data_IF_433917953767
#
_entry.id   IF_433917953767
#
_cell.length_a   1.000
_cell.length_b   1.000
_cell.length_c   1.000
_cell.angle_alpha   90.00
_cell.angle_beta   90.00
_cell.angle_gamma   90.00
#
_symmetry.space_group_name_H-M   'P 1'
#
loop_
_entity.id
_entity.type
_entity.pdbx_description
1 polymer ?
#
# COMPACT_ATOMS: atom_id res chain seq x y z
N UNK A 1 -7.59 8.86 -7.30
CA UNK A 1 -6.39 8.10 -7.10
C UNK A 1 -6.86 7.03 -8.31
N UNK A 2 -7.81 6.23 -7.68
CA UNK A 2 -8.04 5.20 -8.25
C UNK A 2 -8.80 5.06 -9.77
N UNK A 3 -8.89 4.00 -10.73
CA UNK A 3 -9.65 4.76 -11.93
C UNK A 3 -10.23 2.77 -12.71
N UNK A 4 -11.86 3.22 -13.47
CA UNK A 4 -11.75 2.17 -13.91
C UNK A 4 -10.92 1.55 -14.78
N UNK A 5 -10.70 0.05 -14.89
CA UNK A 5 -9.64 -0.79 -15.34
C UNK A 5 -8.14 -0.91 -15.22
N UNK A 6 -8.02 -0.31 -13.75
CA UNK A 6 -6.70 -0.22 -13.37
C UNK A 6 -6.23 -1.59 -12.47
N UNK A 7 -5.06 -1.87 -12.58
CA UNK A 7 -4.18 -2.60 -12.04
C UNK A 7 -3.90 -2.29 -10.37
N UNK A 8 -4.52 -2.58 -9.33
CA UNK A 8 -4.05 -2.23 -8.00
C UNK A 8 -3.89 -3.58 -6.88
N UNK A 9 -2.33 -3.05 -6.67
CA UNK A 9 -1.89 -4.15 -5.63
C UNK A 9 -2.32 -3.39 -4.55
N UNK A 10 -2.77 -4.20 -3.35
CA UNK A 10 -3.00 -3.95 -2.07
C UNK A 10 -3.26 -4.62 -0.52
N UNK A 11 -1.86 -4.12 -0.34
CA UNK A 11 -0.81 -4.37 0.64
C UNK A 11 -0.99 -4.47 2.31
N UNK A 12 -1.50 -5.30 3.28
CA UNK A 12 -2.08 -5.26 4.30
C UNK A 12 -3.57 -5.33 4.03
N UNK A 13 -4.00 -5.92 3.20
CA UNK A 13 -5.46 -6.08 2.66
C UNK A 13 -6.10 -6.57 3.97
N UNK A 14 -5.78 -7.30 4.67
CA UNK A 14 -6.89 -8.03 6.13
C UNK A 14 -7.59 -6.64 6.22
N UNK A 15 -9.22 -6.43 6.61
CA UNK A 15 -9.92 -7.35 6.64
C UNK A 15 -10.78 -7.96 4.98
N UNK A 16 -10.11 -6.73 4.15
CA UNK A 16 -10.82 -7.26 2.64
C UNK A 16 -11.51 -5.52 2.13
N UNK A 17 -11.62 -4.97 3.63
CA UNK A 17 -12.43 -3.86 2.83
C UNK A 17 -11.86 -2.69 1.98
N UNK A 18 -10.66 -2.61 1.81
CA UNK A 18 -9.92 -2.13 0.98
C UNK A 18 -9.93 -3.29 -0.82
N UNK A 19 -9.71 -3.89 -0.66
CA UNK A 19 -10.06 -5.11 -2.12
C UNK A 19 -11.75 -4.96 -2.35
N UNK A 20 -12.59 -4.89 -1.41
CA UNK A 20 -13.69 -4.57 -1.95
C UNK A 20 -13.90 -3.38 -2.60
N UNK A 21 -13.43 -2.33 -1.87
CA UNK A 21 -13.54 -0.92 -2.20
C UNK A 21 -12.93 -0.87 -3.83
N UNK A 22 -11.76 -1.17 -3.80
CA UNK A 22 -10.82 -1.20 -5.29
C UNK A 22 -11.46 -1.58 -6.40
N UNK A 23 -12.30 -2.99 -6.00
CA UNK A 23 -12.66 -4.23 -6.94
C UNK A 23 -14.00 -3.38 -7.82
N UNK A 24 -14.80 -2.49 -6.77
CA UNK A 24 -15.83 -1.66 -7.23
C UNK A 24 -15.13 -0.66 -8.15
N UNK A 25 -14.80 -0.09 -7.74
CA UNK A 25 -13.89 0.84 -8.23
C UNK A 25 -13.02 0.59 -9.98
N UNK A 26 -12.41 -0.11 -9.67
CA UNK A 26 -11.54 -0.49 -11.20
C UNK A 26 -12.64 -1.42 -11.93
N UNK A 27 -13.75 -2.00 -11.49
CA UNK A 27 -14.75 -2.87 -12.08
C UNK A 27 -14.08 -4.20 -12.91
N UNK A 28 -14.75 -5.04 -13.67
CA UNK A 28 -14.54 -6.25 -14.01
C UNK A 28 -13.22 -6.46 -15.15
N UNK A 29 -13.11 -5.10 -15.59
CA UNK A 29 -11.84 -4.45 -16.49
C UNK A 29 -10.19 -4.58 -15.83
N UNK A 30 -10.82 -4.28 -14.50
CA UNK A 30 -9.33 -4.02 -13.65
C UNK A 30 -9.00 -5.25 -13.16
N UNK A 31 -8.05 -4.99 -12.20
CA UNK A 31 -7.16 -6.24 -11.47
C UNK A 31 -6.87 -5.80 -10.09
N UNK A 32 -7.35 -6.27 -8.78
CA UNK A 32 -7.25 -6.07 -8.03
C UNK A 32 -6.15 -7.41 -6.93
N UNK A 33 -5.35 -7.28 -6.74
CA UNK A 33 -4.10 -8.41 -6.02
C UNK A 33 -3.91 -7.56 -4.57
N UNK A 34 -4.57 -8.38 -3.77
CA UNK A 34 -4.66 -8.56 -2.00
C UNK A 34 -3.17 -9.53 -1.58
N UNK A 35 -2.37 -8.72 -0.63
CA UNK A 35 -1.71 -9.50 0.06
C UNK A 35 -1.55 -8.99 1.41
N UNK A 36 -1.56 -10.12 2.42
CA UNK A 36 -1.45 -10.01 3.74
C UNK A 36 -1.18 -11.56 4.22
N UNK A 37 -0.68 -11.52 5.59
CA UNK A 37 -0.44 -12.80 5.88
C UNK A 37 -1.54 -13.14 6.75
N UNK A 38 -2.30 -12.97 7.02
CA UNK A 38 -3.85 -13.07 7.48
C UNK A 38 -4.59 -13.46 6.17
N UNK A 39 -5.17 -14.62 6.47
CA UNK A 39 -6.08 -15.05 5.15
C UNK A 39 -7.34 -14.27 5.39
N UNK A 40 -7.42 -13.89 4.05
CA UNK A 40 -9.12 -13.31 3.67
C UNK A 40 -10.11 -14.71 3.59
N UNK A 41 -11.59 -14.40 4.61
CA UNK A 41 -12.73 -14.71 4.35
C UNK A 41 -13.51 -14.59 3.32
N UNK A 42 -13.79 -13.26 3.09
CA UNK A 42 -14.64 -12.76 2.08
C UNK A 42 -14.86 -13.75 0.85
N UNK A 43 -16.18 -13.28 0.33
CA UNK A 43 -16.59 -14.13 -0.84
C UNK A 43 -15.91 -12.42 -2.05
N UNK A 44 -14.70 -12.82 -3.23
CA UNK A 44 -14.25 -11.59 -3.86
C UNK A 44 -14.73 -12.01 -5.31
N UNK A 45 -14.90 -11.22 -5.97
CA UNK A 45 -15.12 -11.24 -7.61
C UNK A 45 -13.92 -11.80 -7.97
N UNK A 46 -14.16 -11.88 -9.57
CA UNK A 46 -13.22 -13.05 -9.93
C UNK A 46 -11.95 -12.45 -10.23
N UNK A 47 -11.97 -10.96 -10.27
CA UNK A 47 -10.96 -9.99 -10.91
C UNK A 47 -10.42 -9.21 -9.92
N UNK A 48 -10.41 -10.33 -8.47
CA UNK A 48 -9.63 -9.55 -6.89
C UNK A 48 -8.81 -11.07 -7.00
N UNK A 49 -7.43 -11.37 -6.63
CA UNK A 49 -7.05 -11.82 -6.26
C UNK A 49 -6.23 -11.72 -5.20
N UNK A 50 -5.87 -13.13 -3.85
CA UNK A 50 -5.25 -12.68 -2.72
C UNK A 50 -4.33 -13.59 -2.80
N UNK A 51 -3.33 -13.59 -1.81
CA UNK A 51 -2.08 -13.87 -1.78
C UNK A 51 -1.93 -13.66 -0.36
N UNK A 52 -2.15 -15.11 0.43
CA UNK A 52 -1.57 -14.61 2.11
C UNK A 52 0.12 -15.13 2.00
N UNK A 53 0.50 -14.09 2.63
CA UNK A 53 2.29 -13.75 2.82
C UNK A 53 2.38 -13.10 3.44
N UNK A 54 3.77 -13.27 4.13
CA UNK A 54 4.49 -12.10 4.73
C UNK A 54 5.31 -10.74 3.43
N UNK A 55 5.00 -9.40 3.85
CA UNK A 55 5.41 -8.55 3.03
C UNK A 55 6.99 -9.04 2.68
N UNK A 56 7.69 -9.43 4.15
CA UNK A 56 9.10 -9.19 3.66
C UNK A 56 9.30 -10.38 2.68
N UNK A 57 8.74 -11.40 2.84
CA UNK A 57 9.14 -12.75 2.25
C UNK A 57 8.84 -12.37 0.66
N UNK A 58 7.52 -11.87 0.43
CA UNK A 58 6.98 -11.55 -0.95
C UNK A 58 7.72 -11.09 -1.95
N UNK A 59 8.29 -11.69 -3.55
CA UNK A 59 8.40 -11.32 -3.86
C UNK A 59 8.01 -10.67 -5.38
N UNK A 60 8.20 -9.48 -6.02
CA UNK A 60 8.16 -9.07 -6.88
C UNK A 60 7.60 -10.27 -7.76
N UNK A 61 8.51 -11.37 -8.58
CA UNK A 61 8.22 -12.30 -9.22
C UNK A 61 6.36 -13.47 -8.62
N UNK A 62 6.39 -13.35 -7.31
CA UNK A 62 5.08 -13.77 -7.14
C UNK A 62 4.12 -13.11 -7.86
N UNK A 63 4.03 -11.67 -7.54
CA UNK A 63 3.31 -11.23 -7.87
C UNK A 63 2.87 -10.88 -9.69
N UNK A 64 3.81 -10.91 -10.27
CA UNK A 64 3.91 -11.27 -11.89
C UNK A 64 3.12 -12.48 -12.39
N UNK A 65 2.72 -13.31 -11.62
CA UNK A 65 1.81 -14.73 -11.68
C UNK A 65 0.34 -13.69 -12.61
N UNK A 66 0.02 -12.72 -11.50
CA UNK A 66 -1.03 -11.84 -11.69
C UNK A 66 -0.95 -10.53 -12.81
N UNK A 67 -0.16 -9.87 -12.82
CA UNK A 67 0.48 -8.61 -13.07
C UNK A 67 2.02 -8.31 -13.07
N UNK A 68 2.65 -8.35 -14.08
CA UNK A 68 3.81 -7.95 -14.50
C UNK A 68 4.11 -6.00 -13.94
N UNK A 69 2.94 -5.51 -14.07
CA UNK A 69 3.01 -3.71 -13.59
C UNK A 69 1.58 -3.80 -13.26
N UNK A 70 1.58 -2.53 -12.22
CA UNK A 70 0.39 -1.69 -11.13
C UNK A 70 0.56 -0.50 -11.66
N UNK A 71 -0.45 0.01 -11.79
CA UNK A 71 -1.35 1.46 -11.88
C UNK A 71 -0.97 2.30 -10.38
N UNK A 72 -1.49 1.22 -9.24
CA UNK A 72 -1.64 1.77 -8.16
C UNK A 72 -1.46 0.76 -6.79
N UNK A 73 -0.49 1.26 -6.04
CA UNK A 73 -0.01 0.29 -4.78
C UNK A 73 -0.01 1.08 -4.04
N UNK A 74 -1.08 0.28 -3.02
CA UNK A 74 -2.02 0.53 -1.95
C UNK A 74 -1.50 -0.74 -0.51
N UNK A 75 -0.99 0.81 0.58
CA UNK A 75 0.16 0.08 1.47
C UNK A 75 -0.87 0.35 2.79
N UNK A 76 -1.77 -0.75 3.63
CA UNK A 76 -2.46 -0.02 4.76
C UNK A 76 -1.19 -0.70 5.82
N UNK A 77 -0.42 -1.82 5.97
CA UNK A 77 0.08 -2.44 6.24
C UNK A 77 0.43 -1.75 7.85
N UNK A 78 0.40 -2.26 8.93
CA UNK A 78 0.90 -2.02 10.29
C UNK A 78 1.00 -2.86 11.38
N UNK A 79 2.29 -2.80 11.75
CA UNK A 79 2.42 -3.68 12.64
C UNK A 79 2.01 -4.22 14.26
N UNK A 80 1.62 -4.80 14.70
CA UNK A 80 1.54 -4.85 16.41
C UNK A 80 2.10 -4.40 16.72
N UNK A 81 1.18 -3.13 17.39
CA UNK A 81 1.70 -2.10 18.46
C UNK A 81 1.93 -2.45 19.67
N UNK A 82 2.89 -2.31 20.49
CA UNK A 82 3.91 -2.41 21.17
C UNK A 82 3.22 -1.34 22.49
N UNK A 83 3.05 -0.40 21.84
CA UNK A 83 2.81 0.93 23.13
C UNK A 83 3.73 1.42 23.25
N UNK A 84 4.80 1.45 22.99
CA UNK A 84 6.19 2.12 22.74
C UNK A 84 6.55 2.86 21.83
N UNK A 85 5.83 4.04 21.63
CA UNK A 85 6.07 5.64 20.47
C UNK A 85 7.38 4.78 19.33
N UNK A 86 8.20 4.68 20.23
CA UNK A 86 9.24 4.85 19.01
C UNK A 86 9.45 3.10 18.01
N UNK A 87 9.58 2.59 18.84
CA UNK A 87 9.38 0.90 18.86
C UNK A 87 7.96 0.86 17.04
N UNK A 88 6.87 1.07 17.85
CA UNK A 88 5.49 1.34 16.89
C UNK A 88 6.38 1.88 15.59
N UNK A 89 6.72 3.36 15.36
CA UNK A 89 7.16 3.73 14.57
C UNK A 89 8.28 3.60 13.48
N UNK A 90 9.22 3.45 14.09
CA UNK A 90 10.19 2.44 13.35
C UNK A 90 9.75 0.70 12.92
N UNK A 91 9.31 0.01 13.47
CA UNK A 91 8.40 -0.91 12.74
C UNK A 91 7.77 -0.51 11.32
N UNK A 92 6.70 0.64 11.89
CA UNK A 92 5.38 0.74 10.99
C UNK A 92 6.62 1.53 9.36
N UNK A 93 7.60 2.24 10.04
CA UNK A 93 8.91 2.87 8.73
C UNK A 93 9.46 1.32 8.03
N UNK A 94 9.69 0.73 8.62
CA UNK A 94 10.22 -0.85 8.00
C UNK A 94 9.13 -1.57 7.01
N UNK A 95 7.74 -1.63 7.60
CA UNK A 95 6.63 -1.88 6.65
C UNK A 95 6.57 -0.87 5.20
N UNK A 96 6.46 -0.03 5.40
CA UNK A 96 6.23 1.17 4.57
C UNK A 96 7.52 1.14 3.59
N UNK A 97 8.96 1.02 4.00
CA UNK A 97 9.68 0.98 3.31
C UNK A 97 9.86 -0.31 2.23
N UNK A 98 9.44 -1.23 2.91
CA UNK A 98 9.09 -2.46 1.96
C UNK A 98 7.90 -2.58 1.29
N UNK A 99 6.92 -2.01 1.88
CA UNK A 99 5.76 -1.49 0.74
C UNK A 99 6.64 -0.79 -0.34
N UNK A 100 7.51 0.67 -0.20
CA UNK A 100 7.59 1.03 -1.23
C UNK A 100 8.74 0.76 -2.13
N UNK A 101 9.45 -0.57 -1.83
CA UNK A 101 10.51 -0.82 -2.27
C UNK A 101 9.96 -1.80 -3.68
N UNK A 102 8.81 -2.64 -3.40
CA UNK A 102 7.80 -3.54 -4.06
C UNK A 102 7.03 -2.57 -4.68
N UNK A 103 7.18 -1.62 -4.83
CA UNK A 103 6.05 -0.21 -5.67
C UNK A 103 6.79 0.15 -6.60
N UNK A 104 8.18 0.03 -6.46
CA UNK A 104 9.13 0.79 -7.11
C UNK A 104 9.53 0.00 -8.55
N UNK A 105 9.37 -1.52 -8.07
CA UNK A 105 9.90 -2.31 -8.82
C UNK A 105 8.47 -2.86 -9.82
N UNK A 106 7.43 -2.62 -8.91
CA UNK A 106 6.16 -3.01 -10.44
C UNK A 106 5.26 -2.12 -10.43
N UNK A 107 5.73 -0.62 -9.93
CA UNK A 107 4.95 0.54 -10.61
C UNK A 107 5.37 0.73 -11.95
N UNK A 108 4.72 1.53 -12.82
CA UNK A 108 4.72 2.28 -14.18
C UNK A 108 5.03 3.35 -14.12
N UNK A 109 5.82 3.94 -15.02
CA UNK A 109 5.92 6.03 -14.56
C UNK A 109 4.51 6.10 -15.01
N UNK A 110 4.18 7.27 -14.34
CA UNK A 110 2.46 8.07 -14.06
C UNK A 110 1.68 7.72 -12.72
N UNK A 111 2.06 5.56 -12.49
CA UNK A 111 1.77 5.56 -11.33
C UNK A 111 1.54 6.28 -9.78
N UNK A 112 0.94 5.74 -9.09
CA UNK A 112 0.56 6.34 -7.59
C UNK A 112 0.53 5.16 -6.74
N UNK A 113 1.65 5.62 -5.59
CA UNK A 113 1.95 4.86 -4.18
C UNK A 113 0.99 5.46 -2.80
N UNK A 114 0.54 4.84 -2.62
CA UNK A 114 -0.53 5.37 -0.90
C UNK A 114 -0.46 4.31 0.08
N UNK A 115 1.00 4.91 1.04
CA UNK A 115 0.92 3.72 2.16
C UNK A 115 0.67 4.76 3.47
N UNK A 116 0.02 3.70 4.64
CA UNK A 116 -0.31 4.10 6.10
C UNK A 116 1.62 4.46 6.78
N UNK A 117 1.76 5.40 7.02
CA UNK A 117 2.79 5.62 8.16
C UNK A 117 2.47 5.82 9.81
N UNK A 118 3.26 5.08 10.62
CA UNK A 118 3.46 5.92 11.98
C UNK A 118 4.57 6.78 12.29
N UNK A 119 3.67 8.69 12.54
CA UNK A 119 4.78 9.58 12.06
C UNK A 119 6.52 9.32 13.07
N UNK A 120 6.91 9.34 12.85
CA UNK A 120 8.42 9.07 14.16
C UNK A 120 9.77 8.98 13.32
N UNK A 121 10.46 8.63 13.75
CA UNK A 121 11.83 9.12 13.58
C UNK A 121 12.00 8.75 12.06
N UNK A 122 12.79 8.74 10.77
CA UNK A 122 12.76 8.29 9.49
C UNK A 122 11.74 9.21 8.91
N UNK A 123 10.86 9.56 9.06
CA UNK A 123 9.54 9.84 8.29
C UNK A 123 9.92 11.19 7.09
N UNK A 124 11.24 12.00 7.52
CA UNK A 124 11.67 12.72 6.83
C UNK A 124 11.82 12.48 5.80
N UNK A 125 13.00 11.41 5.90
CA UNK A 125 13.60 10.82 5.11
C UNK A 125 12.87 9.99 4.12
N UNK A 126 11.71 9.27 4.78
CA UNK A 126 11.35 8.69 3.67
C UNK A 126 9.91 9.56 2.58
N UNK A 127 9.97 11.09 3.14
CA UNK A 127 9.26 11.84 2.40
C UNK A 127 10.18 12.26 1.42
N UNK A 128 10.88 12.81 1.55
CA UNK A 128 12.46 13.02 0.66
C UNK A 128 12.81 11.99 -0.49
N UNK A 129 13.00 10.51 0.12
CA UNK A 129 12.88 9.44 -1.15
C UNK A 129 11.50 9.47 -2.24
N UNK A 130 10.45 9.98 -1.49
CA UNK A 130 9.25 9.75 -1.99
C UNK A 130 9.20 10.68 -3.17
N UNK A 131 9.56 12.24 -2.57
CA UNK A 131 9.77 13.29 -3.63
C UNK A 131 10.70 13.01 -4.81
N UNK A 132 12.08 12.09 -4.72
CA UNK A 132 12.88 12.27 -5.47
C UNK A 132 12.46 11.06 -6.74
N UNK A 133 11.16 10.40 -6.21
CA UNK A 133 10.54 9.13 -6.92
C UNK A 133 9.36 9.20 -7.74
N UNK A 134 8.73 10.20 -6.80
CA UNK A 134 7.18 10.53 -7.71
C UNK A 134 6.95 12.53 -7.99
N UNK A 135 6.44 12.48 -9.04
CA UNK A 135 6.29 13.90 -9.20
C UNK A 135 5.41 14.96 -7.50
N UNK A 136 4.72 14.57 -7.03
CA UNK A 136 3.79 14.86 -6.36
C UNK A 136 3.78 13.99 -4.56
N UNK A 137 3.94 14.55 -3.57
CA UNK A 137 3.65 14.05 -2.81
C UNK A 137 2.94 14.75 -1.61
N UNK A 138 1.81 14.18 -1.03
CA UNK A 138 1.15 14.74 0.15
C UNK A 138 0.51 13.72 1.34
N UNK A 139 1.17 14.38 2.65
CA UNK A 139 0.47 13.49 4.01
C UNK A 139 -1.25 13.75 4.05
N UNK A 140 -1.64 13.07 4.43
CA UNK A 140 -3.73 12.87 4.33
C UNK A 140 -3.67 12.22 5.69
N UNK A 141 -4.08 12.97 6.55
CA UNK A 141 -4.49 12.20 8.18
C UNK A 141 -5.97 11.75 7.83
N UNK A 142 -6.86 10.49 7.97
CA UNK A 142 -7.46 10.34 7.93
C UNK A 142 -8.56 11.07 9.39
N UNK A 143 -9.85 11.69 8.94
CA UNK A 143 -10.55 12.11 9.29
C UNK A 143 -11.17 11.46 10.76
N UNK A 144 -10.93 10.27 11.11
CA UNK A 144 -11.75 9.22 11.97
C UNK A 144 -10.52 9.23 12.59
N UNK A 145 -9.15 9.63 12.76
CA UNK A 145 -8.05 9.50 13.76
C UNK A 145 -8.37 9.97 15.06
N UNK A 146 -8.33 8.69 16.44
CA UNK A 146 -7.91 9.59 17.33
C UNK A 146 -6.96 11.36 17.50
N UNK A 147 -7.30 12.28 18.08
CA UNK A 147 -5.98 13.23 18.17
C UNK A 147 -4.93 12.50 18.46
N UNK A 148 -4.89 11.56 19.15
CA UNK A 148 -3.63 10.51 19.66
C UNK A 148 -2.80 10.28 18.71
N UNK A 149 -3.76 9.70 17.62
CA UNK A 149 -2.65 8.62 16.74
C UNK A 149 -2.10 9.56 15.77
N UNK A 150 -0.84 8.96 15.58
CA UNK A 150 -0.13 9.67 14.50
C UNK A 150 0.08 8.92 13.27
N UNK A 151 -0.99 8.44 13.20
CA UNK A 151 -1.11 7.57 12.18
C UNK A 151 -1.51 8.74 10.47
N UNK A 152 -0.64 8.51 9.92
CA UNK A 152 -0.96 8.91 8.32
C UNK A 152 -0.63 8.88 7.08
N UNK A 153 -1.25 9.03 6.40
CA UNK A 153 -0.91 8.22 4.85
C UNK A 153 -0.06 9.43 3.77
N UNK A 154 0.99 8.22 3.18
CA UNK A 154 1.53 9.42 2.44
C UNK A 154 1.52 9.23 1.24
N UNK A 155 0.21 10.62 0.34
CA UNK A 155 -0.09 9.94 -1.20
C UNK A 155 1.15 10.08 -2.01
N UNK A 156 1.95 9.59 -2.46
CA UNK A 156 3.09 9.90 -3.42
C UNK A 156 2.43 9.56 -5.23
N UNK A 157 1.89 10.19 -5.56
CA UNK A 157 1.36 10.44 -7.33
C UNK A 157 2.37 10.66 -8.20
N UNK A 158 2.52 10.13 -9.05
CA UNK A 158 3.08 10.24 -10.97
C UNK A 158 4.15 9.62 -10.66
N UNK A 159 4.45 8.86 -10.50
CA UNK A 159 6.29 8.20 -11.06
C UNK A 159 6.71 8.48 -11.89
N UNK A 160 8.22 8.69 -11.67
CA UNK A 160 8.61 9.62 -12.56
C UNK A 160 9.02 8.40 -13.57
N UNK A 161 9.76 8.73 -14.79
CA UNK A 161 10.78 7.43 -15.29
C UNK A 161 11.77 7.02 -14.86
#
# INVERSE_FOLDING_TARGET
>A
LLRPGQRVLDLGCYPGSWLQYCARVVGKRGLVVGVDIRKITLELPPHVKVIQADVFELSPAELHQFSKEFDVVLSDLAPATTGIRSVDSNRSSLLFQRALALADDLLVPGSHFLGKIFQGSGYDAIVKELKSKFRKVKGIKPRATRKESKEIFLLAMDKKA
#
